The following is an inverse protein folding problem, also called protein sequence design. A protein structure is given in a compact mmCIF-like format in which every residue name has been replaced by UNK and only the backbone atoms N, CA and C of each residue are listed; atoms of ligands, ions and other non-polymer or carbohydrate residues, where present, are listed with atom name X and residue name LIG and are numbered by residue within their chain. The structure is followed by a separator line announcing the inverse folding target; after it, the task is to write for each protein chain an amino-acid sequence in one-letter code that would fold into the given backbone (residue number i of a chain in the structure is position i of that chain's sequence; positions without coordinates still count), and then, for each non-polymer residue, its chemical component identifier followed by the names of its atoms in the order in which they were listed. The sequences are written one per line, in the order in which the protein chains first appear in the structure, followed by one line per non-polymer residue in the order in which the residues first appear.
data_IF_627090027350
#
_entry.id   IF_627090027350
#
_cell.length_a   1.000
_cell.length_b   1.000
_cell.length_c   1.000
_cell.angle_alpha   90.00
_cell.angle_beta   90.00
_cell.angle_gamma   90.00
#
_symmetry.space_group_name_H-M   'P 1'
#
loop_
_entity.id
_entity.type
_entity.pdbx_description
1 polymer ?
#
# COMPACT_ATOMS: atom_id res chain seq x y z
N UNK A 1 3.96 -14.78 -14.40
CA UNK A 1 3.60 -15.09 -13.29
C UNK A 1 2.43 -14.33 -12.63
N UNK A 2 2.07 -13.22 -12.56
CA UNK A 2 1.37 -12.22 -11.97
C UNK A 2 -0.21 -12.06 -12.52
N UNK A 3 0.06 -12.06 -13.90
CA UNK A 3 -0.87 -12.44 -14.92
C UNK A 3 -1.16 -13.54 -14.84
N UNK A 4 -1.04 -14.47 -14.81
CA UNK A 4 -1.68 -15.88 -14.44
C UNK A 4 -2.53 -15.74 -13.05
N UNK A 5 -1.84 -15.29 -11.84
CA UNK A 5 -2.53 -15.19 -10.90
C UNK A 5 -3.34 -14.48 -10.65
N UNK A 6 -3.60 -12.92 -11.58
CA UNK A 6 -4.73 -12.22 -12.12
C UNK A 6 -6.02 -13.49 -12.67
N UNK A 7 -4.86 -13.72 -13.77
CA UNK A 7 -6.38 -14.76 -14.27
C UNK A 7 -7.36 -15.60 -13.63
N UNK A 8 -6.36 -16.35 -12.54
CA UNK A 8 -6.90 -16.99 -11.71
C UNK A 8 -7.95 -16.65 -10.63
N UNK A 9 -7.69 -15.67 -10.26
CA UNK A 9 -8.37 -14.66 -9.42
C UNK A 9 -9.28 -14.24 -9.68
N UNK A 10 -9.13 -13.72 -10.75
CA UNK A 10 -10.53 -13.10 -11.40
C UNK A 10 -11.55 -13.89 -12.41
N UNK A 11 -11.35 -15.42 -12.58
CA UNK A 11 -11.80 -16.45 -13.05
C UNK A 11 -12.76 -16.96 -11.43
N UNK A 12 -12.44 -16.69 -10.90
CA UNK A 12 -13.00 -17.22 -9.61
C UNK A 12 -14.18 -16.66 -9.04
N UNK A 13 -13.95 -15.12 -9.13
CA UNK A 13 -14.48 -14.14 -8.72
C UNK A 13 -16.43 -14.03 -10.08
N UNK A 14 -15.65 -14.00 -11.05
CA UNK A 14 -16.76 -13.39 -12.57
C UNK A 14 -16.82 -15.08 -12.91
N UNK A 15 -15.97 -14.70 -14.44
CA UNK A 15 -15.92 -15.65 -15.72
C UNK A 15 -14.79 -15.59 -16.24
N UNK A 16 -14.76 -16.41 -17.38
CA UNK A 16 -13.30 -17.12 -17.82
C UNK A 16 -12.72 -15.91 -18.51
N UNK A 17 -13.77 -15.58 -19.07
CA UNK A 17 -13.54 -14.17 -20.15
C UNK A 17 -12.89 -12.87 -19.48
N UNK A 18 -13.42 -12.21 -18.61
CA UNK A 18 -12.73 -11.56 -17.91
C UNK A 18 -11.57 -11.37 -16.87
N UNK A 19 -11.44 -12.79 -16.42
CA UNK A 19 -10.05 -13.20 -15.98
C UNK A 19 -9.06 -13.28 -17.48
N UNK A 20 -9.25 -13.24 -18.49
CA UNK A 20 -8.35 -12.89 -19.66
C UNK A 20 -8.12 -11.57 -20.18
N UNK A 21 -9.22 -10.96 -20.20
CA UNK A 21 -9.28 -9.55 -19.72
C UNK A 21 -7.75 -8.69 -19.02
N UNK A 22 -8.49 -9.51 -17.04
CA UNK A 22 -7.71 -8.52 -16.50
C UNK A 22 -6.30 -9.17 -16.79
N UNK A 23 -6.17 -10.57 -17.17
CA UNK A 23 -4.98 -10.63 -17.53
C UNK A 23 -3.92 -9.77 -18.28
N UNK A 24 -4.33 -9.82 -19.60
CA UNK A 24 -3.75 -8.77 -20.18
C UNK A 24 -3.53 -7.31 -20.09
N UNK A 25 -4.51 -6.77 -18.86
CA UNK A 25 -4.71 -5.42 -18.51
C UNK A 25 -3.06 -5.31 -17.85
N UNK A 26 -2.88 -6.24 -17.00
CA UNK A 26 -2.15 -6.07 -16.08
C UNK A 26 -0.86 -5.95 -16.13
N UNK A 27 -0.89 -7.24 -17.67
CA UNK A 27 0.49 -7.49 -18.59
C UNK A 27 1.42 -6.26 -18.97
N UNK A 28 0.91 -5.14 -19.35
CA UNK A 28 0.93 -4.01 -19.53
C UNK A 28 1.38 -3.17 -19.07
N UNK A 29 0.01 -2.86 -17.51
CA UNK A 29 -0.15 -1.73 -17.22
C UNK A 29 1.04 -1.26 -16.66
N UNK A 30 1.13 0.64 -17.11
CA UNK A 30 2.75 1.08 -17.03
C UNK A 30 3.04 1.08 -15.07
N UNK A 31 2.13 1.02 -14.25
CA UNK A 31 2.13 1.54 -12.96
C UNK A 31 2.55 -0.14 -12.36
N UNK A 32 2.49 -1.24 -13.24
CA UNK A 32 3.40 -2.23 -12.60
C UNK A 32 4.37 -2.19 -13.21
N UNK A 33 4.61 -2.00 -14.36
CA UNK A 33 6.17 -2.38 -15.04
C UNK A 33 6.74 -1.08 -14.38
N UNK A 34 6.89 0.22 -14.33
CA UNK A 34 7.35 1.06 -13.57
C UNK A 34 8.39 0.35 -12.13
N UNK A 35 7.78 -0.50 -11.66
CA UNK A 35 8.24 -1.53 -10.68
C UNK A 35 8.78 -2.50 -10.95
N UNK A 36 8.68 -3.10 -12.10
CA UNK A 36 9.13 -4.15 -12.26
C UNK A 36 9.72 -4.62 -13.64
N UNK A 37 10.74 -3.18 -13.96
CA UNK A 37 11.54 -3.07 -15.29
C UNK A 37 12.32 -4.31 -15.53
N UNK A 38 12.94 -4.56 -16.36
CA UNK A 38 13.97 -5.60 -16.50
C UNK A 38 15.43 -4.51 -15.98
N UNK A 39 16.34 -5.23 -15.12
CA UNK A 39 17.28 -4.69 -14.46
C UNK A 39 17.07 -3.62 -13.27
N UNK A 40 15.24 -3.81 -12.97
CA UNK A 40 14.98 -3.45 -11.68
C UNK A 40 15.22 -4.65 -10.50
N UNK A 41 15.98 -5.00 -9.81
CA UNK A 41 15.91 -6.05 -8.72
C UNK A 41 15.48 -5.48 -7.36
N UNK A 42 14.10 -5.27 -7.46
CA UNK A 42 13.47 -4.84 -6.27
C UNK A 42 12.09 -5.66 -5.36
N UNK A 43 12.06 -6.13 -4.46
CA UNK A 43 11.29 -7.00 -3.65
C UNK A 43 10.10 -6.54 -4.38
N UNK A 44 9.32 -5.47 -4.84
CA UNK A 44 7.85 -5.43 -5.13
C UNK A 44 7.63 -6.06 -6.04
N UNK A 45 8.37 -6.40 -7.05
CA UNK A 45 7.71 -7.77 -8.45
C UNK A 45 7.47 -8.57 -8.31
N UNK A 46 7.90 -9.26 -6.92
CA UNK A 46 7.56 -11.19 -6.39
C UNK A 46 6.30 -11.04 -5.67
N UNK A 47 6.48 -9.68 -4.34
CA UNK A 47 5.50 -9.64 -4.19
C UNK A 47 4.28 -8.91 -4.05
N UNK A 48 3.88 -8.48 -5.51
CA UNK A 48 2.93 -8.84 -6.15
C UNK A 48 2.09 -9.84 -6.62
N UNK A 49 3.20 -10.75 -7.43
CA UNK A 49 3.03 -12.41 -7.81
C UNK A 49 2.39 -13.11 -6.34
N UNK A 50 2.95 -13.26 -5.04
CA UNK A 50 2.34 -13.79 -3.83
C UNK A 50 1.67 -12.69 -3.12
N UNK A 51 0.80 -11.76 -3.70
CA UNK A 51 -0.07 -11.12 -2.91
C UNK A 51 -0.97 -11.33 -3.79
N UNK A 52 -1.34 -11.25 -5.38
CA UNK A 52 -2.75 -12.00 -5.89
C UNK A 52 -2.78 -13.42 -6.05
N UNK A 53 -1.55 -13.84 -5.67
CA UNK A 53 -1.57 -15.83 -5.68
C UNK A 53 -2.27 -16.51 -3.91
N UNK A 54 -2.26 -15.66 -3.21
CA UNK A 54 -2.65 -15.58 -1.91
C UNK A 54 -3.91 -15.20 -1.76
N UNK A 55 -4.47 -14.07 -2.72
CA UNK A 55 -6.20 -13.76 -2.54
C UNK A 55 -6.31 -14.70 -3.19
N UNK A 56 -6.31 -15.54 -4.67
CA UNK A 56 -6.52 -16.58 -5.59
C UNK A 56 -6.99 -17.69 -4.49
N UNK A 57 -6.24 -17.84 -3.53
CA UNK A 57 -6.02 -19.28 -2.48
C UNK A 57 -7.09 -18.65 -1.30
N UNK A 58 -6.87 -18.20 -1.18
CA UNK A 58 -8.14 -17.08 -0.08
C UNK A 58 -9.52 -17.26 -0.28
N UNK A 59 -9.84 -16.62 -1.57
CA UNK A 59 -11.20 -16.77 -2.47
C UNK A 59 -11.15 -18.34 -2.39
N UNK A 60 -10.95 -19.31 -2.91
CA UNK A 60 -10.62 -20.32 -3.44
C UNK A 60 -11.34 -21.64 -1.99
N UNK A 61 -10.68 -20.97 -0.89
CA UNK A 61 -10.81 -21.65 0.63
C UNK A 61 -11.88 -21.41 1.02
N UNK A 62 -12.19 -19.91 0.87
CA UNK A 62 -14.01 -19.52 1.61
C UNK A 62 -14.82 -20.25 0.62
N UNK A 63 -14.75 -20.22 -0.68
CA UNK A 63 -16.10 -21.15 -1.54
C UNK A 63 -15.94 -22.72 -1.15
N UNK A 64 -14.81 -22.92 -1.48
CA UNK A 64 -14.68 -24.48 -0.89
C UNK A 64 -14.95 -25.14 0.36
N UNK A 65 -14.93 -24.20 1.50
CA UNK A 65 -14.64 -24.19 2.89
C UNK A 65 -13.76 -25.87 3.08
N UNK A 66 -12.18 -25.93 2.20
CA UNK A 66 -11.88 -27.45 2.37
C UNK A 66 -10.62 -26.72 3.25
N UNK A 67 -9.88 -27.37 4.04
CA UNK A 67 -9.16 -27.30 5.06
C UNK A 67 -7.59 -27.19 4.34
N UNK A 68 -7.44 -27.93 3.55
CA UNK A 68 -5.93 -28.02 2.11
C UNK A 68 -6.51 -26.81 1.42
N UNK A 69 -7.01 -25.79 0.72
CA UNK A 69 -7.11 -24.50 0.26
C UNK A 69 -6.30 -23.55 1.35
N UNK A 70 -6.87 -23.84 2.68
CA UNK A 70 -7.08 -22.85 3.06
C UNK A 70 -5.05 -23.03 3.88
N UNK A 71 -5.27 -23.89 3.97
CA UNK A 71 -3.26 -24.28 4.39
C UNK A 71 -2.15 -24.28 3.22
N UNK A 72 -2.69 -24.33 2.09
CA UNK A 72 -2.04 -23.79 0.67
C UNK A 72 -2.24 -21.99 0.95
N UNK A 73 -3.27 -21.36 1.25
CA UNK A 73 -3.26 -20.10 1.16
C UNK A 73 -2.55 -19.35 2.54
N UNK A 74 -2.35 -20.14 3.73
CA UNK A 74 -1.33 -19.81 4.84
C UNK A 74 0.13 -20.00 4.14
N UNK A 75 0.75 -20.52 3.29
CA UNK A 75 1.51 -20.87 2.37
C UNK A 75 2.45 -19.77 1.78
N UNK A 76 0.71 -19.71 1.30
CA UNK A 76 1.38 -18.60 0.03
C UNK A 76 1.67 -17.13 0.70
N UNK A 77 0.71 -17.05 2.03
CA UNK A 77 0.93 -16.16 3.02
C UNK A 77 2.72 -15.79 3.33
N UNK A 78 3.06 -17.43 4.44
CA UNK A 78 3.94 -16.91 4.47
C UNK A 78 5.36 -16.59 3.64
N UNK A 79 5.12 -17.17 2.52
CA UNK A 79 6.15 -17.17 1.17
C UNK A 79 5.41 -15.34 0.47
N UNK A 80 4.69 -14.79 0.79
CA UNK A 80 4.53 -13.36 1.13
C UNK A 80 5.03 -12.49 1.95
N UNK A 81 4.73 -12.68 3.29
CA UNK A 81 6.23 -12.23 4.51
C UNK A 81 7.48 -12.52 4.11
N UNK A 82 7.91 -13.65 4.14
CA UNK A 82 9.28 -13.70 3.39
C UNK A 82 9.96 -12.98 2.48
N UNK A 83 8.90 -12.24 1.42
CA UNK A 83 9.48 -11.49 0.17
C UNK A 83 9.36 -9.78 0.55
N UNK A 84 8.18 -9.70 1.53
CA UNK A 84 8.10 -8.37 1.58
C UNK A 84 7.25 -7.66 2.37
N UNK A 85 7.77 -6.62 3.28
CA UNK A 85 7.42 -6.02 4.19
C UNK A 85 5.54 -5.55 4.47
N UNK A 86 5.11 -5.65 3.13
CA UNK A 86 3.57 -5.12 3.13
C UNK A 86 2.51 -6.41 3.22
N UNK A 87 2.91 -7.78 4.21
CA UNK A 87 2.52 -8.66 4.63
C UNK A 87 0.79 -8.14 5.31
N UNK A 88 1.73 -6.86 5.87
CA UNK A 88 0.60 -6.45 7.28
C UNK A 88 -1.00 -6.12 6.29
N UNK A 89 -0.84 -5.63 5.08
CA UNK A 89 -1.81 -5.49 4.57
C UNK A 89 -2.80 -6.44 4.43
N UNK A 90 -2.10 -7.68 3.33
CA UNK A 90 -3.18 -8.94 3.49
C UNK A 90 -3.81 -9.76 4.94
N UNK A 91 -3.06 -9.66 6.41
CA UNK A 91 -3.24 -9.75 7.43
C UNK A 91 -4.22 -9.12 8.20
N UNK A 92 -4.51 -7.68 7.64
CA UNK A 92 -5.92 -7.13 7.75
C UNK A 92 -6.46 -6.80 7.01
N UNK A 93 -6.44 -7.24 5.90
CA UNK A 93 -7.61 -6.94 4.58
C UNK A 93 -8.29 -8.40 4.56
N UNK A 94 -7.62 -9.47 4.80
CA UNK A 94 -8.55 -11.35 5.05
C UNK A 94 -9.27 -11.07 6.32
N UNK A 95 -9.33 -10.22 7.69
CA UNK A 95 -10.09 -10.18 8.82
C UNK A 95 -11.36 -9.47 8.00
N UNK A 96 -10.46 -7.78 7.27
CA UNK A 96 -12.11 -7.10 6.91
C UNK A 96 -12.93 -7.78 6.22
N UNK A 97 -12.21 -8.73 5.46
CA UNK A 97 -13.59 -9.26 4.54
C UNK A 97 -14.42 -10.15 5.26
N UNK A 98 -13.96 -11.37 6.27
CA UNK A 98 -14.89 -11.84 6.95
C UNK A 98 -15.60 -11.27 8.02
N UNK A 99 -15.07 -9.53 8.41
CA UNK A 99 -15.73 -9.04 9.48
C UNK A 99 -17.30 -8.70 8.82
N UNK A 100 -16.86 -7.90 7.75
CA UNK A 100 -17.85 -7.44 6.36
C UNK A 100 -18.97 -8.46 6.42
N UNK A 101 -18.24 -9.90 5.79
CA UNK A 101 -19.42 -10.69 5.87
C UNK A 101 -20.33 -11.23 7.02
N UNK A 102 -19.77 -10.99 8.46
CA UNK A 102 -20.50 -11.45 9.34
C UNK A 102 -21.09 -10.25 9.78
N UNK A 103 -20.87 -8.81 9.38
CA UNK A 103 -22.08 -7.80 9.66
C UNK A 103 -23.15 -7.93 8.53
N UNK A 104 -22.23 -8.79 7.77
CA UNK A 104 -24.22 -8.61 6.22
C UNK A 104 -24.52 -9.32 6.98
N UNK A 105 -24.48 -10.65 8.11
CA UNK A 105 -25.35 -11.57 8.52
C UNK A 105 -24.97 -12.96 7.38
N UNK A 106 -24.13 -13.69 6.29
CA UNK A 106 -23.83 -14.30 5.54
C UNK A 106 -22.46 -15.29 6.52
N UNK A 107 -22.77 -15.30 7.45
CA UNK A 107 -22.22 -16.35 8.67
C UNK A 107 -21.93 -17.78 7.99
N UNK A 108 -20.88 -18.54 7.90
CA UNK A 108 -20.78 -19.85 6.98
C UNK A 108 -19.95 -20.74 7.60
N UNK A 109 -20.30 -21.85 8.19
CA UNK A 109 -19.20 -22.51 8.50
C UNK A 109 -17.69 -22.88 7.52
N UNK A 110 -18.36 -22.96 6.53
CA UNK A 110 -17.27 -22.78 5.54
C UNK A 110 -16.16 -21.65 5.57
N UNK A 111 -16.34 -20.40 6.10
CA UNK A 111 -15.75 -19.35 6.53
C UNK A 111 -14.77 -19.71 7.33
N UNK A 112 -15.57 -20.08 8.68
CA UNK A 112 -15.18 -20.61 9.71
C UNK A 112 -13.44 -21.07 9.95
N UNK A 113 -14.43 -22.32 9.03
CA UNK A 113 -13.09 -23.41 9.05
C UNK A 113 -11.83 -22.40 8.16
N UNK A 114 -12.01 -22.06 7.37
CA UNK A 114 -11.29 -20.83 6.07
C UNK A 114 -10.02 -20.22 6.80
N UNK A 115 -10.94 -19.78 7.24
CA UNK A 115 -10.47 -18.34 8.56
C UNK A 115 -9.75 -19.00 9.61
N UNK A 116 -10.12 -19.32 10.19
CA UNK A 116 -9.42 -20.12 11.57
C UNK A 116 -8.29 -21.08 10.80
N UNK A 117 -8.26 -21.56 9.86
CA UNK A 117 -7.22 -22.67 9.68
C UNK A 117 -5.92 -21.72 9.10
N UNK A 118 -6.36 -20.43 8.25
CA UNK A 118 -5.61 -19.80 7.72
C UNK A 118 -4.53 -18.80 8.82
N UNK A 119 -5.48 -18.46 9.89
CA UNK A 119 -4.80 -17.29 10.68
C UNK A 119 -4.33 -18.02 11.22
N UNK A 120 -4.09 -19.09 12.14
CA UNK A 120 -3.51 -19.81 13.14
C UNK A 120 -2.12 -20.51 12.32
N UNK A 121 -2.47 -20.77 11.16
CA UNK A 121 -1.01 -21.55 10.35
C UNK A 121 -0.27 -20.78 10.14
N UNK A 122 -1.24 -19.34 9.29
CA UNK A 122 -0.34 -18.29 8.69
C UNK A 122 0.54 -17.76 10.05
N UNK A 123 0.09 -17.36 11.25
CA UNK A 123 0.60 -16.69 12.41
C UNK A 123 1.52 -17.53 12.61
N UNK A 124 1.60 -18.86 12.95
CA UNK A 124 3.01 -19.85 13.29
C UNK A 124 3.76 -19.44 12.42
N UNK A 125 3.39 -19.83 10.86
CA UNK A 125 4.73 -20.06 10.07
C UNK A 125 5.24 -18.76 9.99
N UNK A 126 4.51 -17.46 10.46
CA UNK A 126 5.25 -16.25 10.34
C UNK A 126 6.22 -15.58 10.80
N UNK A 127 5.97 -16.42 12.74
CA UNK A 127 6.67 -15.94 13.25
C UNK A 127 8.07 -16.75 13.04
N UNK A 128 8.01 -17.74 12.58
CA UNK A 128 9.28 -18.86 12.19
C UNK A 128 10.71 -17.82 11.32
N UNK A 129 10.45 -16.19 10.71
CA UNK A 129 10.87 -16.19 9.83
C UNK A 129 11.88 -14.57 10.72
N UNK A 130 13.28 -14.89 10.55
CA UNK A 130 14.04 -13.94 11.92
C UNK A 130 13.35 -12.30 12.06
N UNK A 131 13.37 -11.60 11.01
CA UNK A 131 12.63 -10.46 11.08
C UNK A 131 11.46 -10.28 11.25
N UNK A 132 10.55 -10.78 11.19
CA UNK A 132 9.74 -10.82 11.87
C UNK A 132 9.08 -11.84 13.60
N UNK A 133 9.65 -12.25 13.86
CA UNK A 133 9.85 -12.95 15.08
C UNK A 133 8.66 -13.02 15.91
N UNK A 134 8.47 -12.03 16.97
CA UNK A 134 7.04 -12.28 18.13
C UNK A 134 6.67 -10.81 17.44
N UNK A 135 7.13 -9.67 16.15
CA UNK A 135 6.20 -8.35 16.01
C UNK A 135 4.56 -8.97 15.53
N UNK A 136 4.33 -9.89 15.70
CA UNK A 136 2.59 -10.32 15.15
C UNK A 136 2.14 -10.49 16.14
N UNK A 137 2.48 -10.66 17.41
CA UNK A 137 2.44 -10.43 18.77
C UNK A 137 2.09 -9.15 19.61
N UNK A 138 3.56 -8.31 19.43
CA UNK A 138 3.63 -7.00 20.25
C UNK A 138 3.07 -6.10 19.79
N UNK A 139 3.08 -5.58 18.26
CA UNK A 139 1.93 -4.28 17.14
C UNK A 139 1.15 -4.77 17.29
N UNK A 140 0.39 -2.88 17.22
CA UNK A 140 -1.00 -2.92 17.36
C UNK A 140 -1.65 -3.53 15.84
N UNK A 141 -0.62 -3.27 14.91
CA UNK A 141 -0.81 -3.93 13.54
C UNK A 141 -1.82 -4.98 13.16
N UNK A 142 -1.62 -5.71 13.96
CA UNK A 142 -2.20 -7.47 14.19
C UNK A 142 -3.30 -7.29 14.70
N UNK A 143 -3.47 -6.94 15.44
CA UNK A 143 -4.17 -6.60 16.55
C UNK A 143 -5.67 -7.08 16.30
N UNK A 144 -5.85 -6.35 15.10
CA UNK A 144 -7.30 -5.82 14.44
C UNK A 144 -7.79 -7.63 13.90
N UNK A 145 -6.86 -8.37 13.40
CA UNK A 145 -6.98 -9.75 13.07
C UNK A 145 -7.15 -10.75 14.16
N UNK A 146 -6.72 -10.19 15.19
CA UNK A 146 -7.16 -11.51 16.64
C UNK A 146 -8.63 -10.72 16.77
N UNK A 147 -8.93 -9.72 17.01
CA UNK A 147 -10.17 -9.61 17.27
C UNK A 147 -11.19 -10.00 16.24
N UNK A 148 -10.96 -10.04 14.86
CA UNK A 148 -11.92 -10.34 14.11
C UNK A 148 -12.01 -11.72 14.28
N UNK A 149 -10.70 -12.66 14.38
CA UNK A 149 -10.24 -14.41 14.78
C UNK A 149 -11.84 -14.64 16.16
N UNK A 150 -11.59 -13.52 17.10
CA UNK A 150 -12.44 -13.75 18.28
C UNK A 150 -13.94 -13.47 18.34
N UNK A 151 -14.09 -12.45 17.26
CA UNK A 151 -15.64 -12.41 16.67
C UNK A 151 -16.15 -13.40 16.14
N UNK A 152 -15.30 -14.47 15.34
CA UNK A 152 -15.63 -15.69 14.51
C UNK A 152 -16.01 -16.39 15.20
N UNK A 153 -14.82 -16.81 15.92
CA UNK A 153 -15.18 -18.04 17.39
C UNK A 153 -16.31 -17.45 18.17
N UNK A 154 -16.55 -16.55 18.44
CA UNK A 154 -17.74 -16.16 19.18
C UNK A 154 -19.35 -16.08 18.63
N UNK A 155 -19.18 -15.82 16.61
CA UNK A 155 -20.48 -16.00 16.30
C UNK A 155 -20.58 -17.67 16.31
N UNK A 156 -19.64 -18.44 16.07
CA UNK A 156 -19.26 -20.25 15.96
C UNK A 156 -20.35 -20.47 17.15
N UNK A 157 -19.38 -20.19 18.37
CA UNK A 157 -20.16 -20.67 19.59
C UNK A 157 -21.49 -20.46 20.09
N UNK A 158 -21.88 -19.20 19.66
CA UNK A 158 -23.00 -18.84 19.86
C UNK A 158 -24.01 -19.27 18.89
N UNK A 159 -23.74 -19.69 17.42
CA UNK A 159 -24.46 -20.42 16.46
C UNK A 159 -24.67 -22.00 17.28
N UNK A 160 -24.06 -22.59 17.54
CA UNK A 160 -23.97 -23.85 18.23
C UNK A 160 -24.63 -24.06 20.05
N UNK A 161 -24.16 -23.09 20.57
CA UNK A 161 -25.19 -23.41 21.99
C UNK A 161 -25.88 -22.01 22.22
N UNK A 162 -27.15 -22.24 22.30
CA UNK A 162 -28.11 -21.21 22.49
C UNK A 162 -27.98 -20.47 23.77
N UNK A 163 -27.17 -20.98 24.61
CA UNK A 163 -27.05 -21.06 26.05
C UNK A 163 -25.50 -19.48 26.11
N UNK A 164 -25.15 -20.13 24.95
CA UNK A 164 -23.44 -19.05 24.97
C UNK A 164 -24.03 -17.51 25.13
N UNK A 165 -25.19 -16.90 23.82
CA UNK A 165 -25.27 -15.60 23.90
C UNK A 165 -25.03 -15.08 25.44
N UNK A 166 -24.98 -15.04 26.45
CA UNK A 166 -24.70 -14.06 27.36
C UNK A 166 -23.23 -13.82 27.60
N UNK A 167 -22.46 -14.78 26.71
CA UNK A 167 -20.65 -14.65 26.90
C UNK A 167 -20.46 -14.14 25.86
N UNK A 168 -21.49 -13.39 24.83
CA UNK A 168 -21.49 -12.28 23.86
C UNK A 168 -21.24 -10.86 24.04
N UNK A 169 -22.41 -10.62 24.85
CA UNK A 169 -22.93 -9.18 25.06
C UNK A 169 -21.67 -8.29 26.04
N UNK A 170 -20.60 -9.00 26.72
CA UNK A 170 -19.83 -8.07 27.14
C UNK A 170 -18.72 -7.58 26.42
N UNK A 171 -18.41 -8.47 25.16
CA UNK A 171 -17.67 -7.89 24.16
C UNK A 171 -18.04 -7.23 23.08
N UNK A 172 -19.15 -7.33 22.61
CA UNK A 172 -19.78 -6.30 21.98
C UNK A 172 -19.89 -5.25 22.79
N UNK A 173 -19.77 -4.94 23.47
CA UNK A 173 -20.16 -3.50 24.73
C UNK A 173 -18.66 -3.12 24.70
N UNK A 174 -17.81 -4.32 24.93
CA UNK A 174 -16.30 -3.27 25.06
C UNK A 174 -15.94 -3.10 23.47
N UNK A 175 -16.36 -3.68 22.35
CA UNK A 175 -15.78 -3.34 21.02
C UNK A 175 -16.94 -2.11 20.80
N UNK A 176 -17.99 -2.10 21.33
CA UNK A 176 -18.54 -1.08 20.96
C UNK A 176 -18.74 0.35 21.63
N UNK A 177 -17.75 0.10 23.09
CA UNK A 177 -17.40 1.12 24.22
C UNK A 177 -16.13 1.51 23.32
N UNK A 178 -15.08 0.91 22.75
CA UNK A 178 -13.68 1.66 21.83
C UNK A 178 -14.57 1.99 20.88
N UNK A 179 -15.17 1.68 19.84
CA UNK A 179 -15.80 2.19 18.93
C UNK A 179 -16.41 3.67 19.12
N UNK A 180 -16.87 3.90 19.92
CA UNK A 180 -17.70 5.23 20.68
C UNK A 180 -16.44 6.01 21.38
N UNK A 181 -15.84 5.24 22.17
CA UNK A 181 -14.66 6.54 22.24
C UNK A 181 -13.68 6.92 21.43
N UNK A 182 -13.15 6.10 20.35
CA UNK A 182 -12.32 6.67 18.93
C UNK A 182 -13.32 7.96 18.35
N UNK A 183 -14.54 7.39 18.45
CA UNK A 183 -15.46 8.78 17.58
C UNK A 183 -15.86 9.85 17.85
N UNK A 184 -15.94 9.57 19.65
CA UNK A 184 -16.00 10.54 20.13
C UNK A 184 -14.72 11.54 20.62
N UNK A 185 -13.26 10.92 20.56
CA UNK A 185 -12.39 11.73 20.76
C UNK A 185 -11.84 12.44 19.27
N UNK A 186 -12.68 11.83 18.30
CA UNK A 186 -12.51 12.81 17.11
C UNK A 186 -13.68 13.88 17.09
N UNK A 187 -14.88 13.24 17.60
CA UNK A 187 -15.99 14.74 17.64
C UNK A 187 -15.93 15.85 18.89
N UNK A 188 -15.37 15.37 20.05
CA UNK A 188 -15.37 16.32 20.96
C UNK A 188 -14.09 16.96 21.17
N UNK A 189 -12.81 16.74 20.30
CA UNK A 189 -11.55 17.68 20.51
C UNK A 189 -11.86 18.77 19.00
N UNK A 190 -12.95 19.68 19.27
CA UNK A 190 -12.65 20.90 18.85
C UNK A 190 -13.63 21.45 20.05
N UNK A 191 -13.16 22.96 20.52
CA UNK A 191 -14.13 23.43 21.32
C UNK A 191 -13.80 23.54 22.69
N UNK A 192 -13.06 24.34 23.79
CA UNK A 192 -13.06 24.63 24.53
C UNK A 192 -12.03 26.34 24.64
N UNK A 193 -12.33 27.49 25.05
CA UNK A 193 -13.80 27.74 25.04
C UNK A 193 -13.82 29.64 24.71
N UNK A 194 -15.56 30.01 24.84
CA UNK A 194 -15.78 31.38 25.25
C UNK A 194 -17.77 31.18 25.19
N UNK A 195 -17.64 31.63 26.34
CA UNK A 195 -19.03 32.63 26.69
C UNK A 195 -20.64 32.07 26.04
N UNK A 196 -20.93 31.78 27.27
CA UNK A 196 -22.52 32.22 27.90
C UNK A 196 -23.65 32.51 26.83
N UNK A 197 -24.93 31.98 27.02
CA UNK A 197 -25.81 32.27 27.55
C UNK A 197 -27.38 31.38 27.36
N UNK A 198 -28.23 30.84 28.70
CA UNK A 198 -29.79 31.38 29.11
C UNK A 198 -30.21 30.58 27.99
N UNK A 199 -31.45 29.81 28.05
CA UNK A 199 -32.46 29.66 29.36
C UNK A 199 -34.28 29.48 29.18
N UNK A 200 -34.45 28.22 29.65
CA UNK A 200 -36.02 28.14 30.03
C UNK A 200 -36.38 27.18 29.12
N UNK A 201 -37.56 26.99 28.92
CA UNK A 201 -38.43 26.33 30.39
C UNK A 201 -39.62 25.91 29.28
N UNK A 202 -40.36 24.07 30.34
CA UNK A 202 -41.79 24.11 29.89
C UNK A 202 -42.34 23.31 29.16
N UNK A 203 -42.85 22.03 29.20
CA UNK A 203 -43.83 21.81 29.43
C UNK A 203 -44.89 21.79 27.82
N UNK A 204 -45.66 20.45 27.70
CA UNK A 204 -46.95 20.80 27.16
C UNK A 204 -47.70 18.89 27.02
N UNK A 205 -48.54 18.74 27.49
CA UNK A 205 -49.41 17.52 27.65
C UNK A 205 -49.82 16.88 26.51
N UNK A 206 -50.19 15.37 26.91
CA UNK A 206 -51.27 15.00 26.41
C UNK A 206 -51.58 14.49 24.29
N UNK A 207 -51.47 13.54 24.06
CA UNK A 207 -52.64 12.59 23.95
C UNK A 207 -52.08 11.11 23.65
N UNK A 208 -53.58 10.24 24.32
CA UNK A 208 -53.67 8.81 24.15
C UNK A 208 -54.32 8.80 22.71
N UNK A 209 -53.87 7.80 22.48
CA UNK A 209 -54.75 6.71 21.67
C UNK A 209 -54.28 5.49 21.47
N UNK A 210 -54.97 3.91 21.95
CA UNK A 210 -54.36 3.00 21.52
C UNK A 210 -55.35 2.70 20.21
N UNK A 211 -54.63 1.47 19.74
CA UNK A 211 -55.03 0.31 19.03
C UNK A 211 -54.40 -0.86 18.71
N UNK A 212 -54.14 -2.12 19.25
CA UNK A 212 -53.56 -3.14 18.66
C UNK A 212 -54.52 -3.80 17.47
N UNK A 213 -54.13 -4.68 16.83
CA UNK A 213 -54.54 -5.80 16.14
C UNK A 213 -55.62 -5.92 14.85
N UNK A 214 -54.73 -6.09 13.67
CA UNK A 214 -55.25 -7.44 12.84
C UNK A 214 -53.77 -8.02 12.22
N UNK A 215 -53.64 -9.28 12.55
CA UNK A 215 -52.61 -10.07 11.43
C UNK A 215 -53.04 -10.41 9.68
N UNK A 216 -52.58 -9.88 8.89
CA UNK A 216 -52.34 -10.89 7.98
C UNK A 216 -52.97 -10.73 6.32
N UNK A 217 -52.65 -10.63 6.03
CA UNK A 217 -52.23 -11.12 4.39
C UNK A 217 -51.34 -11.39 3.30
N UNK A 218 -50.18 -12.45 3.07
CA UNK A 218 -49.61 -12.77 2.06
C UNK A 218 -49.84 -12.31 0.84
N UNK A 219 -48.82 -11.93 0.18
CA UNK A 219 -48.89 -11.23 -0.92
C UNK A 219 -47.34 -12.17 -1.67
N UNK A 220 -47.28 -12.97 -2.00
CA UNK A 220 -46.56 -13.67 -3.17
C UNK A 220 -46.16 -12.53 -4.28
N UNK A 221 -45.05 -11.48 -4.16
CA UNK A 221 -44.15 -10.80 -5.13
C UNK A 221 -43.69 -12.07 -5.80
N UNK A 222 -44.32 -12.14 -7.59
CA UNK A 222 -44.65 -12.97 -8.28
C UNK A 222 -42.55 -12.43 -8.92
N UNK A 223 -41.79 -14.03 -9.02
CA UNK A 223 -40.56 -13.70 -10.03
C UNK A 223 -40.71 -13.65 -11.18
N UNK A 224 -40.03 -11.70 -11.36
CA UNK A 224 -39.89 -11.19 -12.72
C UNK A 224 -38.69 -11.62 -13.27
N UNK A 225 -39.11 -12.87 -14.19
CA UNK A 225 -38.35 -12.80 -14.98
C UNK A 225 -37.42 -12.33 -16.33
N UNK A 226 -36.37 -12.13 -16.20
CA UNK A 226 -35.65 -10.88 -17.26
C UNK A 226 -36.25 -11.38 -18.42
N UNK A 227 -36.94 -9.87 -18.73
CA UNK A 227 -37.39 -9.66 -20.36
C UNK A 227 -36.33 -9.66 -21.44
N UNK A 228 -36.47 -10.76 -21.25
CA UNK A 228 -34.90 -10.83 -22.85
C UNK A 228 -35.56 -9.75 -23.74
N UNK A 229 -34.30 -9.15 -24.45
CA UNK A 229 -34.05 -8.27 -25.55
C UNK A 229 -35.16 -7.55 -26.16
N UNK A 230 -35.32 -6.11 -25.75
CA UNK A 230 -35.09 -5.01 -27.10
C UNK A 230 -33.94 -4.44 -27.45
N UNK A 231 -33.67 -5.49 -28.49
CA UNK A 231 -32.79 -5.18 -29.54
C UNK A 231 -32.11 -3.64 -29.70
N UNK A 232 -30.83 -3.04 -29.10
CA UNK A 232 -30.26 -2.30 -29.55
C UNK A 232 -29.89 -2.97 -30.47
N UNK A 233 -30.27 -1.69 -32.13
CA UNK A 233 -30.06 -1.78 -33.17
C UNK A 233 -28.94 -2.67 -33.63
N UNK A 234 -28.58 -3.78 -34.27
CA UNK A 234 -27.29 -4.13 -34.31
C UNK A 234 -26.48 -3.30 -35.21
N UNK A 235 -26.13 -2.04 -35.87
CA UNK A 235 -25.84 -0.94 -35.99
C UNK A 235 -24.99 -0.11 -34.80
N UNK A 236 -26.15 -0.21 -34.04
CA UNK A 236 -25.33 0.13 -32.48
C UNK A 236 -24.97 -0.54 -31.35
N UNK A 237 -25.01 -2.15 -31.73
CA UNK A 237 -24.00 -2.95 -30.90
C UNK A 237 -22.83 -2.88 -31.67
N UNK A 238 -23.37 -2.98 -33.31
CA UNK A 238 -21.47 -2.71 -34.03
C UNK A 238 -20.38 -1.58 -33.20
N UNK A 239 -21.43 -0.22 -33.52
CA UNK A 239 -20.52 0.89 -32.99
C UNK A 239 -19.51 0.31 -31.44
N UNK A 240 -20.71 -0.04 -30.45
CA UNK A 240 -20.29 -0.21 -28.98
C UNK A 240 -19.14 -1.16 -29.23
N UNK A 241 -18.91 -1.88 -29.85
CA UNK A 241 -18.08 -2.96 -29.98
C UNK A 241 -16.28 -2.00 -30.71
N UNK A 242 -16.78 -1.26 -31.85
CA UNK A 242 -15.81 -0.59 -32.54
C UNK A 242 -15.39 0.08 -31.30
N UNK A 243 -15.85 1.09 -31.09
CA UNK A 243 -15.80 1.95 -29.99
C UNK A 243 -14.73 1.62 -28.72
N UNK A 244 -15.19 0.36 -27.78
CA UNK A 244 -14.31 -0.52 -27.03
C UNK A 244 -13.53 -0.97 -27.66
N UNK A 245 -13.14 -1.42 -28.80
CA UNK A 245 -12.06 -1.57 -29.15
C UNK A 245 -10.95 -1.06 -29.89
N UNK A 246 -11.50 0.22 -29.87
CA UNK A 246 -10.53 1.75 -30.52
C UNK A 246 -10.04 2.48 -28.78
N UNK A 247 -10.94 2.15 -27.82
CA UNK A 247 -10.37 2.36 -26.67
C UNK A 247 -9.26 1.41 -26.08
N UNK A 248 -9.37 -0.13 -26.39
CA UNK A 248 -8.59 -0.90 -26.22
C UNK A 248 -7.18 -0.75 -26.58
N UNK A 249 -7.11 -0.22 -28.14
CA UNK A 249 -6.34 -0.32 -28.91
C UNK A 249 -5.68 1.31 -28.68
N UNK A 250 -5.91 2.50 -28.36
CA UNK A 250 -5.86 3.34 -27.40
C UNK A 250 -4.49 3.16 -26.26
N UNK A 251 -5.38 2.09 -25.08
CA UNK A 251 -4.96 1.92 -23.96
C UNK A 251 -3.70 0.87 -23.86
N UNK A 252 -3.21 0.44 -25.24
CA UNK A 252 -2.36 -0.70 -25.50
C UNK A 252 -0.97 0.43 -25.86
N UNK A 253 -1.32 1.04 -26.80
CA UNK A 253 -0.25 2.49 -27.45
C UNK A 253 -0.04 3.68 -26.08
N UNK A 254 -1.08 3.59 -25.47
CA UNK A 254 -0.59 4.58 -24.18
C UNK A 254 -0.02 3.73 -23.41
N UNK A 255 0.00 2.88 -23.10
CA UNK A 255 0.87 1.73 -22.08
C UNK A 255 2.18 1.56 -22.85
N UNK A 256 2.59 1.33 -23.69
CA UNK A 256 3.69 0.98 -24.89
C UNK A 256 4.47 2.72 -24.65
N UNK A 257 3.76 3.64 -25.08
CA UNK A 257 4.91 4.81 -24.98
C UNK A 257 5.06 5.45 -23.52
N UNK A 258 4.04 5.29 -22.31
CA UNK A 258 4.31 5.67 -21.52
C UNK A 258 5.50 4.65 -20.79
N UNK A 259 5.73 3.50 -21.34
CA UNK A 259 6.79 2.50 -20.78
C UNK A 259 8.27 2.98 -21.30
N UNK A 260 8.11 3.30 -22.59
CA UNK A 260 9.07 3.21 -23.50
C UNK A 260 9.82 5.11 -22.99
N UNK A 261 9.03 6.26 -22.86
CA UNK A 261 9.51 7.55 -22.45
C UNK A 261 9.53 7.67 -21.12
N UNK A 262 8.98 7.29 -20.13
CA UNK A 262 9.30 7.69 -18.60
C UNK A 262 9.90 6.55 -17.65
N UNK A 263 9.51 5.29 -18.07
CA UNK A 263 10.29 3.91 -16.77
C UNK A 263 11.32 3.51 -18.05
N UNK A 264 11.84 3.11 -18.82
CA UNK A 264 12.78 2.64 -19.41
C UNK A 264 14.18 3.42 -19.58
N UNK A 265 14.78 4.20 -18.33
CA UNK A 265 15.66 5.04 -18.10
C UNK A 265 16.64 4.14 -16.89
N UNK A 266 17.74 4.16 -17.13
CA UNK A 266 18.97 3.55 -16.07
C UNK A 266 19.18 4.88 -15.50
N UNK A 267 19.42 4.77 -14.39
CA UNK A 267 19.84 5.33 -13.42
C UNK A 267 21.31 5.54 -13.11
N UNK A 268 22.05 4.99 -13.07
CA UNK A 268 23.38 4.83 -13.31
C UNK A 268 24.17 5.19 -14.35
N UNK A 269 23.58 5.10 -15.72
CA UNK A 269 24.61 5.95 -16.83
C UNK A 269 23.36 7.03 -17.18
N UNK A 270 24.15 8.14 -16.94
CA UNK A 270 23.06 9.22 -17.39
C UNK A 270 22.71 9.88 -19.62
N UNK A 271 22.08 9.85 -20.04
CA UNK A 271 21.88 10.09 -21.03
C UNK A 271 21.82 11.83 -21.25
N UNK A 272 22.32 12.12 -21.90
CA UNK A 272 22.61 13.67 -21.86
C UNK A 272 22.09 13.56 -23.92
N UNK A 273 20.90 14.59 -24.28
CA UNK A 273 20.66 14.64 -25.80
C UNK A 273 21.27 16.63 -26.33
N UNK A 274 21.95 16.22 -26.94
CA UNK A 274 22.55 17.71 -27.61
C UNK A 274 21.48 18.63 -28.30
N UNK A 275 21.90 19.81 -28.61
CA UNK A 275 20.89 20.07 -29.80
C UNK A 275 20.57 19.92 -30.91
N UNK A 276 21.33 18.74 -31.39
CA UNK A 276 21.88 18.03 -32.82
C UNK A 276 20.66 16.52 -32.94
N UNK A 277 20.20 16.43 -31.43
CA UNK A 277 19.38 14.90 -31.67
C UNK A 277 20.83 13.91 -31.14
N UNK A 278 22.04 14.55 -30.95
CA UNK A 278 23.03 13.52 -30.55
C UNK A 278 23.13 12.74 -29.08
N UNK A 279 23.20 11.59 -29.17
CA UNK A 279 23.07 11.06 -27.83
C UNK A 279 24.41 10.63 -26.79
N UNK A 280 24.73 11.79 -25.88
CA UNK A 280 25.67 11.41 -25.43
C UNK A 280 25.73 10.94 -23.89
N UNK A 281 26.55 9.73 -23.58
CA UNK A 281 26.20 8.58 -22.53
C UNK A 281 27.40 8.89 -21.34
N UNK A 282 26.86 9.86 -20.39
CA UNK A 282 27.38 9.75 -19.28
C UNK A 282 27.93 9.21 -18.31
N UNK A 283 28.80 8.63 -18.06
CA UNK A 283 29.44 6.87 -17.30
C UNK A 283 30.47 7.18 -16.10
N UNK A 284 30.08 8.49 -15.42
CA UNK A 284 31.10 9.10 -14.42
C UNK A 284 31.00 8.33 -13.42
N UNK A 285 29.93 7.83 -12.91
CA UNK A 285 29.23 6.93 -11.23
C UNK A 285 30.16 5.19 -11.31
N UNK A 286 30.33 4.88 -13.27
CA UNK A 286 30.59 3.51 -12.77
C UNK A 286 32.22 4.22 -12.62
N UNK A 287 32.67 5.13 -13.36
CA UNK A 287 34.16 5.20 -13.51
C UNK A 287 34.61 5.56 -12.29
N UNK A 288 33.81 6.15 -11.42
CA UNK A 288 34.57 6.76 -10.15
C UNK A 288 34.44 5.51 -9.51
N UNK A 289 33.12 4.46 -9.08
CA UNK A 289 33.47 3.49 -8.57
C UNK A 289 34.57 2.29 -8.85
N UNK A 290 34.43 2.60 -10.15
CA UNK A 290 36.06 1.61 -10.66
C UNK A 290 37.36 2.17 -9.75
N UNK A 291 37.79 3.43 -10.13
CA UNK A 291 38.44 4.00 -9.79
C UNK A 291 38.61 3.53 -8.34
N UNK A 292 38.19 4.07 -7.44
CA UNK A 292 37.59 3.43 -5.97
C UNK A 292 38.09 2.35 -5.78
N UNK A 293 37.74 1.22 -6.38
CA UNK A 293 37.41 -0.54 -6.31
C UNK A 293 38.97 -0.38 -6.95
N UNK A 294 39.98 0.23 -7.54
CA UNK A 294 41.24 -0.06 -7.56
C UNK A 294 42.56 0.23 -7.58
N UNK A 295 41.84 1.80 -6.77
CA UNK A 295 43.20 2.55 -6.77
C UNK A 295 43.45 2.89 -4.85
N UNK A 296 42.39 2.04 -4.07
CA UNK A 296 42.15 2.27 -2.98
C UNK A 296 42.34 1.33 -2.08
N UNK A 297 42.84 1.53 -0.27
CA UNK A 297 43.07 0.10 0.19
C UNK A 297 41.48 -0.96 0.66
N UNK A 298 41.80 -1.93 0.67
CA UNK A 298 40.50 -2.87 0.88
C UNK A 298 40.00 -2.61 1.81
N UNK A 299 40.39 -1.54 3.00
CA UNK A 299 39.80 -1.45 4.27
C UNK A 299 39.68 0.23 4.48
N UNK A 300 39.23 0.72 3.34
CA UNK A 300 38.95 1.82 3.36
C UNK A 300 37.91 1.83 3.76
N UNK A 301 37.13 3.15 4.33
CA UNK A 301 35.70 3.59 4.77
C UNK A 301 35.67 5.18 3.89
N UNK A 302 34.56 4.80 3.12
CA UNK A 302 33.83 6.17 2.64
C UNK A 302 32.90 6.51 3.13
N UNK A 303 32.84 8.27 2.76
CA UNK A 303 31.71 8.84 3.73
C UNK A 303 31.01 9.55 2.21
N UNK A 304 29.66 8.96 2.19
CA UNK A 304 28.89 9.55 1.45
C UNK A 304 27.52 9.73 2.06
N UNK A 305 26.60 10.94 0.77
CA UNK A 305 25.13 10.53 1.14
C UNK A 305 24.61 9.31 1.42
N UNK A 306 23.55 8.67 1.78
CA UNK A 306 22.84 7.66 1.88
C UNK A 306 22.38 6.71 1.03
N UNK A 307 21.65 7.79 0.28
CA UNK A 307 21.47 7.03 -1.35
C UNK A 307 22.68 6.55 -1.77
N UNK A 308 23.82 6.91 -1.82
CA UNK A 308 24.75 5.98 -2.64
C UNK A 308 25.14 5.23 -2.17
N UNK A 309 24.82 4.78 -0.53
CA UNK A 309 25.34 3.66 0.15
C UNK A 309 25.51 1.89 -0.28
N UNK A 310 24.25 1.91 -1.12
CA UNK A 310 24.47 0.39 -1.67
C UNK A 310 25.48 0.56 -3.15
N UNK A 311 25.19 1.52 -3.73
CA UNK A 311 25.92 1.88 -5.11
C UNK A 311 27.22 1.49 -5.05
N UNK A 312 28.16 2.69 -3.30
CA UNK A 312 29.38 2.38 -3.84
C UNK A 312 29.79 0.99 -3.01
N UNK A 313 28.97 0.49 -1.71
CA UNK A 313 28.78 -0.87 -1.27
C UNK A 313 29.24 -2.26 -2.44
N UNK A 314 28.17 -2.29 -3.62
CA UNK A 314 28.08 -3.31 -4.30
C UNK A 314 29.03 -2.69 -5.41
N UNK A 315 29.58 -1.51 -6.33
CA UNK A 315 30.35 -1.57 -7.03
C UNK A 315 31.79 -1.27 -7.11
N UNK A 316 32.31 -0.28 -5.90
CA UNK A 316 33.29 0.03 -5.08
C UNK A 316 33.51 -0.77 -4.36
N UNK A 317 32.52 -1.79 -3.87
CA UNK A 317 33.14 -2.70 -3.06
C UNK A 317 34.34 -2.44 -2.32
N UNK A 318 33.58 -1.38 -1.03
CA UNK A 318 34.46 -0.52 0.21
C UNK A 318 33.01 -0.83 1.26
N UNK A 319 33.84 -0.24 2.15
CA UNK A 319 33.25 -0.21 3.83
C UNK A 319 32.41 1.14 3.36
N UNK A 320 31.16 1.58 3.40
CA UNK A 320 30.23 2.85 3.73
C UNK A 320 30.39 2.87 5.31
N UNK A 321 30.51 4.26 5.58
CA UNK A 321 29.90 4.68 6.78
C UNK A 321 28.13 4.86 7.20
N UNK A 322 27.58 5.13 5.84
CA UNK A 322 25.98 5.57 6.07
C UNK A 322 25.59 4.71 4.47
N UNK A 323 24.07 3.94 4.89
CA UNK A 323 23.81 3.00 3.72
C UNK A 323 22.35 3.52 3.64
N UNK A 324 21.74 3.46 2.21
CA UNK A 324 20.08 3.25 2.28
C UNK A 324 19.43 2.88 3.57
N UNK A 325 19.62 2.06 4.05
CA UNK A 325 18.28 1.45 5.09
C UNK A 325 17.75 2.20 5.99
N UNK A 326 18.66 3.44 5.70
CA UNK A 326 18.27 4.40 7.23
C UNK A 326 17.50 4.64 8.36
N UNK A 327 18.33 3.14 9.16
CA UNK A 327 17.50 2.86 10.55
C UNK A 327 17.79 3.41 11.34
N UNK A 328 19.24 3.98 11.46
CA UNK A 328 19.33 4.95 12.34
C UNK A 328 20.00 6.55 12.41
N UNK A 329 18.65 6.87 12.38
CA UNK A 329 18.87 8.61 11.90
C UNK A 329 19.80 9.44 12.98
N UNK A 330 20.29 9.51 13.70
CA UNK A 330 21.13 9.92 14.93
C UNK A 330 22.67 9.60 14.02
N UNK A 331 23.19 8.18 13.28
CA UNK A 331 24.18 7.98 12.93
C UNK A 331 24.24 8.72 11.47
N UNK A 332 22.97 9.14 10.55
CA UNK A 332 22.85 9.98 9.48
C UNK A 332 23.41 10.81 10.00
N UNK A 333 22.98 11.73 10.74
CA UNK A 333 22.76 12.97 11.31
C UNK A 333 24.59 13.44 11.42
N UNK A 334 25.03 12.85 12.04
CA UNK A 334 26.12 12.85 12.88
C UNK A 334 27.42 12.89 11.63
N UNK A 335 27.22 12.19 10.33
CA UNK A 335 27.70 12.35 9.51
C UNK A 335 27.31 13.11 8.17
N UNK A 336 26.03 13.14 7.99
CA UNK A 336 25.32 14.60 7.26
C UNK A 336 25.69 16.09 7.56
N UNK A 337 25.64 16.23 9.07
CA UNK A 337 26.40 17.03 9.73
C UNK A 337 27.79 17.43 9.23
N UNK A 338 28.30 16.56 9.59
CA UNK A 338 29.66 16.48 9.25
C UNK A 338 30.37 17.03 7.34
N UNK A 339 29.40 16.21 6.60
CA UNK A 339 29.53 17.12 5.24
C UNK A 339 29.20 18.23 5.20
N UNK A 340 28.38 18.81 5.78
CA UNK A 340 28.24 20.11 5.79
C UNK A 340 28.61 21.36 6.38
N UNK A 341 29.37 21.14 8.13
CA UNK A 341 30.27 21.45 8.64
C UNK A 341 31.68 20.91 8.97
N UNK A 342 32.65 21.02 8.12
CA UNK A 342 33.69 19.80 7.77
C UNK A 342 34.23 20.37 9.17
N UNK A 343 34.42 21.94 9.58
CA UNK A 343 35.47 22.31 10.22
C UNK A 343 34.85 22.16 12.17
N UNK A 344 33.72 21.58 12.16
CA UNK A 344 33.35 21.66 13.84
C UNK A 344 33.78 19.53 13.81
N UNK A 345 34.05 18.93 12.58
CA UNK A 345 34.43 17.75 13.34
C UNK A 345 35.77 17.53 13.82
N UNK A 346 36.42 18.37 13.37
CA UNK A 346 37.27 18.50 14.51
C UNK A 346 37.60 18.26 16.11
N UNK A 347 36.29 18.84 16.70
CA UNK A 347 35.60 18.82 18.11
C UNK A 347 35.65 17.49 18.49
N UNK A 348 34.59 16.98 17.59
CA UNK A 348 34.06 15.68 18.27
C UNK A 348 34.92 14.36 18.45
N UNK A 349 35.22 14.21 19.48
CA UNK A 349 36.33 13.16 20.28
C UNK A 349 35.69 11.46 19.70
N UNK A 350 35.52 11.03 18.65
CA UNK A 350 35.33 10.06 18.17
C UNK A 350 36.17 10.47 16.95
N UNK A 351 36.90 9.90 16.21
CA UNK A 351 37.38 10.01 14.64
C UNK A 351 37.63 8.35 14.49
N UNK A 352 36.03 8.18 13.98
CA UNK A 352 36.37 7.19 12.79
C UNK A 352 37.29 7.19 11.80
N UNK A 353 38.19 6.71 11.45
CA UNK A 353 39.48 7.04 10.69
C UNK A 353 38.91 6.92 9.33
N UNK A 354 38.16 8.20 8.72
CA UNK A 354 37.99 8.22 7.22
C UNK A 354 39.38 8.35 6.65
N UNK A 355 39.54 7.50 5.25
CA UNK A 355 40.56 7.12 4.59
C UNK A 355 40.55 8.00 3.32
N UNK A 356 38.88 8.15 2.47
CA UNK A 356 39.30 8.52 0.99
C UNK A 356 38.19 9.57 1.27
N UNK A 357 38.64 10.57 0.40
CA UNK A 357 37.55 11.51 0.01
C UNK A 357 36.17 12.05 0.18
N UNK A 358 35.70 12.96 0.98
CA UNK A 358 34.59 13.00 0.74
C UNK A 358 33.55 13.74 -0.51
N UNK A 359 32.90 12.95 -0.77
CA UNK A 359 32.40 12.85 -2.30
C UNK A 359 31.14 14.06 -1.80
N UNK A 360 31.41 14.88 -2.40
CA UNK A 360 30.81 16.24 -2.20
C UNK A 360 29.50 16.61 -3.66
N UNK A 361 28.56 16.16 -3.53
CA UNK A 361 27.62 17.50 -4.78
C UNK A 361 27.50 18.61 -4.46
N UNK A 362 28.36 19.12 -5.60
CA UNK A 362 27.44 20.59 -5.82
C UNK A 362 26.34 20.39 -6.71
N UNK A 363 24.94 20.94 -5.70
CA UNK A 363 23.62 21.45 -6.41
C UNK A 363 24.04 21.60 -8.19
N UNK A 364 23.75 20.37 -8.83
CA UNK A 364 23.64 21.03 -10.76
C UNK A 364 22.58 21.74 -10.50
N UNK A 365 23.41 23.27 -11.08
CA UNK A 365 22.78 24.54 -11.65
C UNK A 365 21.92 24.14 -13.01
N UNK A 366 20.77 23.58 -13.22
CA UNK A 366 19.74 23.43 -14.02
C UNK A 366 20.27 24.61 -14.79
N UNK A 367 20.89 25.37 -16.18
CA UNK A 367 20.82 26.51 -17.05
C UNK A 367 19.26 27.05 -17.03
N UNK A 368 19.32 28.29 -16.28
CA UNK A 368 17.69 28.83 -16.52
C UNK A 368 18.19 29.39 -18.06
N UNK A 369 17.23 29.29 -18.88
CA UNK A 369 17.51 29.78 -20.75
C UNK A 369 16.78 29.14 -21.74
N UNK A 370 15.25 29.33 -21.38
CA UNK A 370 14.85 29.69 -22.76
C UNK A 370 12.87 29.38 -22.46
N UNK A 371 12.56 30.36 -22.30
CA UNK A 371 10.97 31.13 -22.47
C UNK A 371 10.38 30.06 -23.11
N UNK A 372 8.74 29.41 -22.86
CA UNK A 372 7.49 30.71 -23.50
C UNK A 372 6.38 29.34 -22.69
N UNK A 373 5.50 30.53 -22.05
CA UNK A 373 3.92 30.31 -22.33
C UNK A 373 3.57 28.91 -21.37
N UNK A 374 2.79 29.66 -20.53
CA UNK A 374 1.85 30.34 -19.91
C UNK A 374 0.11 30.29 -19.66
N UNK A 375 -0.07 30.01 -18.41
CA UNK A 375 -1.53 29.71 -18.01
C UNK A 375 -0.84 30.61 -16.25
N UNK A 376 -1.64 31.94 -16.47
CA UNK A 376 -1.77 32.85 -15.00
C UNK A 376 -3.24 32.15 -14.47
N UNK A 377 -2.70 32.46 -13.00
CA UNK A 377 -4.03 32.63 -12.22
C UNK A 377 -3.38 33.16 -10.82
N UNK A 378 -3.39 34.54 -10.81
CA UNK A 378 -3.35 35.70 -9.77
C UNK A 378 -3.94 34.90 -8.20
N UNK A 379 -3.51 35.18 -7.03
CA UNK A 379 -3.64 35.77 -6.21
C UNK A 379 -2.67 36.15 -5.36
N UNK A 380 -1.92 37.95 -5.30
CA UNK A 380 -1.91 38.69 -4.32
C UNK A 380 -2.03 38.00 -2.78
N UNK A 381 -0.26 38.93 -2.33
CA UNK A 381 -0.75 39.06 -1.23
C UNK A 381 1.02 40.15 -0.82
N UNK A 382 0.91 41.50 -1.00
CA UNK A 382 1.42 43.02 -0.48
C UNK A 382 3.09 42.42 -0.07
N UNK A 383 3.43 43.43 -0.41
CA UNK A 383 4.79 44.16 -0.13
C UNK A 383 4.78 44.40 1.48
N UNK A 384 5.81 44.90 2.03
CA UNK A 384 6.79 45.43 3.24
C UNK A 384 7.94 45.49 2.91
N UNK A 385 8.49 46.88 2.58
CA UNK A 385 9.71 47.62 2.33
C UNK A 385 10.72 47.64 3.62
N UNK A 386 12.55 47.51 3.07
CA UNK A 386 13.35 47.81 4.24
C UNK A 386 13.95 48.94 4.65
N UNK A 387 14.26 49.10 5.98
CA UNK A 387 14.72 49.89 6.95
C UNK A 387 16.31 49.52 7.27
N UNK A 388 17.25 50.51 6.90
CA UNK A 388 18.14 50.80 6.94
C UNK A 388 18.66 50.61 8.83
N UNK A 389 19.64 50.66 8.91
CA UNK A 389 20.09 50.46 10.32
C UNK A 389 21.74 50.84 10.15
N UNK A 390 22.52 51.66 10.63
CA UNK A 390 23.62 52.49 10.05
C UNK A 390 25.36 51.22 10.66
N UNK A 391 26.41 51.96 9.79
CA UNK A 391 27.66 52.47 10.36
C UNK A 391 28.38 52.82 8.97
#
# INVERSE_FOLDING_TARGET
MTSMSVYLFTKEIWNPGAGLFAACFIAIVPGYISRSVAGSYDNEGIAIFALMFTYYLWIKAVKTGQVFWSICSALSYFYMVSAWGGYVFIINLVPLHVFVLLLMGRYSQRIYTSYTCFYIVGLILSMQIPFVGFQPIRTSEHMAAAVVLYAIFASYFAGVMVRLMLTLTPVVCVLAAIAFSKTFEVYLKDDSPKSNQKGGDENGDNKNDRLYDKVGNKKKIRDDKPKDDEGLGINVKSIIIVALLMMLMLFAVHCTWVTSSAYSSPSIVLASYGQGGSRTILDDFREAYYWLRQNTHDKARIMSWWDYGYQIAGMGNRTTLVDNNTWNNSHIALYMGGIILPHLQLRSNNPTPINAPIIKQSPVQLPQGSTAAGISMDSQMEMSSPLNNPC
#
